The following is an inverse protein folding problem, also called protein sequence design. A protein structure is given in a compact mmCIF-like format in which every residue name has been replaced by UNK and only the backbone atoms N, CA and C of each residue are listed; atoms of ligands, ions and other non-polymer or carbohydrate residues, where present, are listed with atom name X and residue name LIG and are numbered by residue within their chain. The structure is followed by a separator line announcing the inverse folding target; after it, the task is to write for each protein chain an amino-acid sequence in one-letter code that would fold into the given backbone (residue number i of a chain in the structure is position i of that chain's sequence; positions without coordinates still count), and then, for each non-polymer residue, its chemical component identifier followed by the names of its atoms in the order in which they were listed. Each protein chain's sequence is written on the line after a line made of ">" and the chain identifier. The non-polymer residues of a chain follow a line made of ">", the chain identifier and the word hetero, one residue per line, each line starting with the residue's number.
data_IF_577352038251
#
_entry.id   IF_577352038251
#
_cell.length_a   1.000
_cell.length_b   1.000
_cell.length_c   1.000
_cell.angle_alpha   90.00
_cell.angle_beta   90.00
_cell.angle_gamma   90.00
#
_symmetry.space_group_name_H-M   'P 1'
#
loop_
_entity.id
_entity.type
_entity.pdbx_description
1 polymer ?
#
# COMPACT_ATOMS: atom_id res chain seq x y z
N UNK A 1 -3.00 10.45 -18.93
CA UNK A 1 -2.58 9.16 -19.10
C UNK A 1 -2.44 8.36 -18.06
N UNK A 2 -2.95 7.27 -18.11
CA UNK A 2 -3.53 6.32 -16.98
C UNK A 2 -1.72 5.71 -16.91
N UNK A 3 -0.92 6.24 -15.78
CA UNK A 3 0.38 5.36 -14.89
C UNK A 3 0.47 4.00 -15.13
N UNK A 4 1.36 3.41 -15.33
CA UNK A 4 2.13 2.28 -15.85
C UNK A 4 1.54 1.33 -14.18
N UNK A 5 2.15 2.09 -13.19
CA UNK A 5 1.90 0.80 -12.03
C UNK A 5 0.18 0.80 -11.55
N UNK A 6 -0.51 1.98 -12.06
CA UNK A 6 -2.34 1.76 -12.16
C UNK A 6 -2.33 -0.13 -12.64
N UNK A 7 -2.28 0.26 -13.88
CA UNK A 7 -2.12 -0.99 -14.53
C UNK A 7 -1.88 -2.17 -14.02
N UNK A 8 -0.59 -2.44 -13.70
CA UNK A 8 -0.21 -3.24 -13.29
C UNK A 8 -0.78 -4.11 -11.95
N UNK A 9 -1.32 -3.08 -11.06
CA UNK A 9 -2.45 -3.15 -9.99
C UNK A 9 -3.60 -3.70 -10.33
N UNK A 10 -4.25 -3.39 -11.63
CA UNK A 10 -5.55 -3.95 -12.26
C UNK A 10 -5.36 -5.09 -12.84
N UNK A 11 -4.44 -5.49 -13.49
CA UNK A 11 -3.81 -6.78 -14.07
C UNK A 11 -3.26 -7.88 -12.58
N UNK A 12 -2.99 -7.53 -11.71
CA UNK A 12 -2.91 -7.90 -10.56
C UNK A 12 -4.03 -8.66 -10.20
N UNK A 13 -4.61 -7.55 -9.66
CA UNK A 13 -6.01 -8.03 -9.38
C UNK A 13 -7.16 -8.84 -9.88
N UNK A 14 -6.98 -8.57 -11.11
CA UNK A 14 -7.42 -9.53 -12.22
C UNK A 14 -7.49 -11.14 -12.60
N UNK A 15 -6.20 -10.78 -12.08
CA UNK A 15 -5.45 -12.46 -12.45
C UNK A 15 -5.17 -13.56 -11.11
N UNK A 16 -5.81 -12.83 -10.14
CA UNK A 16 -5.52 -13.27 -8.49
C UNK A 16 -7.08 -14.04 -8.39
N UNK A 17 -6.52 -15.12 -7.64
CA UNK A 17 -7.51 -16.04 -7.70
C UNK A 17 -9.09 -15.23 -6.70
N UNK A 18 -10.02 -16.41 -6.40
CA UNK A 18 -10.80 -15.66 -5.25
C UNK A 18 -10.01 -15.86 -3.66
N UNK A 19 -10.49 -15.06 -2.89
CA UNK A 19 -9.52 -15.17 -1.68
C UNK A 19 -7.92 -14.99 -2.12
N UNK A 20 -7.52 -14.69 -2.57
CA UNK A 20 -6.23 -14.84 -2.97
C UNK A 20 -5.34 -13.72 -2.33
N UNK A 21 -4.40 -13.45 -1.77
CA UNK A 21 -3.05 -12.84 -1.70
C UNK A 21 -2.47 -12.13 -2.49
N UNK A 22 -2.48 -10.39 -2.58
CA UNK A 22 -1.47 -9.92 -3.71
C UNK A 22 -1.03 -8.27 -2.79
N UNK A 23 0.64 -8.40 -3.03
CA UNK A 23 1.38 -7.51 -2.20
C UNK A 23 1.92 -6.70 -3.92
N UNK A 24 1.94 -5.60 -3.53
CA UNK A 24 2.23 -3.80 -4.51
C UNK A 24 3.64 -3.33 -3.73
N UNK A 25 4.10 -2.97 -4.71
CA UNK A 25 4.91 -1.86 -4.07
C UNK A 25 5.35 -0.91 -5.16
N UNK A 26 4.34 0.18 -4.98
CA UNK A 26 3.59 0.91 -5.82
C UNK A 26 4.11 2.49 -5.20
N UNK A 27 4.34 3.68 -6.35
CA UNK A 27 4.22 5.10 -5.56
C UNK A 27 2.89 5.12 -4.53
N UNK A 28 2.96 6.25 -3.67
CA UNK A 28 1.77 6.12 -3.31
C UNK A 28 0.54 7.28 -3.88
N UNK A 29 1.13 8.08 -4.93
CA UNK A 29 0.27 9.28 -5.42
C UNK A 29 -1.38 8.91 -5.91
N UNK A 30 -1.44 7.93 -6.28
CA UNK A 30 -2.91 7.26 -6.73
C UNK A 30 -3.80 7.43 -5.85
N UNK A 31 -3.69 7.66 -4.07
CA UNK A 31 -4.24 7.70 -3.16
C UNK A 31 -5.00 8.89 -3.34
N UNK A 32 -4.01 10.04 -3.66
CA UNK A 32 -4.83 11.72 -3.53
C UNK A 32 -5.27 12.44 -4.67
N UNK A 33 -4.44 11.59 -6.14
CA UNK A 33 -4.87 12.12 -7.39
C UNK A 33 -6.41 12.29 -7.61
N UNK A 34 -6.79 13.06 -8.62
CA UNK A 34 -8.35 13.14 -9.17
C UNK A 34 -8.28 12.44 -10.13
N UNK A 35 -7.60 11.52 -10.90
CA UNK A 35 -7.87 10.61 -12.13
C UNK A 35 -7.92 9.13 -11.38
N UNK A 36 -7.26 8.59 -10.25
CA UNK A 36 -7.27 7.21 -10.16
C UNK A 36 -8.75 6.95 -9.07
N UNK A 37 -9.79 7.77 -9.26
CA UNK A 37 -11.39 7.16 -8.80
C UNK A 37 -11.61 5.78 -9.03
N UNK A 38 -11.06 5.27 -10.07
CA UNK A 38 -11.63 4.06 -10.62
C UNK A 38 -10.75 3.00 -9.97
N UNK A 39 -9.57 2.89 -9.57
CA UNK A 39 -8.34 2.28 -8.99
C UNK A 39 -8.93 2.34 -7.50
N UNK A 40 -9.09 3.31 -7.19
CA UNK A 40 -9.54 3.10 -5.83
C UNK A 40 -10.48 2.09 -5.42
N UNK A 41 -11.37 2.56 -6.24
CA UNK A 41 -12.99 2.03 -6.39
C UNK A 41 -12.57 0.45 -6.20
N UNK A 42 -11.81 -0.20 -7.57
CA UNK A 42 -11.25 -1.23 -8.20
C UNK A 42 -10.91 -2.46 -6.30
N UNK A 43 -9.47 -1.20 -5.76
CA UNK A 43 -8.98 -1.56 -4.52
C UNK A 43 -9.70 -1.89 -3.48
N UNK A 44 -10.02 -0.82 -2.87
CA UNK A 44 -11.08 -0.83 -1.61
C UNK A 44 -12.78 -0.96 -1.61
N UNK A 45 -13.53 -0.82 -2.78
CA UNK A 45 -14.43 -1.22 -2.94
C UNK A 45 -14.93 -2.28 -3.25
N UNK A 46 -14.34 -3.03 -4.30
CA UNK A 46 -14.20 -3.94 -4.94
C UNK A 46 -13.72 -5.65 -4.88
N UNK A 47 -12.39 -4.71 -3.67
CA UNK A 47 -11.73 -5.88 -2.88
C UNK A 47 -11.60 -5.56 -1.27
N UNK A 48 -10.72 -6.73 -0.65
CA UNK A 48 -10.27 -6.13 0.67
C UNK A 48 -8.99 -5.31 0.47
N UNK A 49 -8.82 -4.49 1.50
CA UNK A 49 -7.32 -3.97 1.65
C UNK A 49 -7.12 -4.39 3.09
N UNK A 50 -5.86 -5.45 3.03
CA UNK A 50 -5.47 -6.07 4.51
C UNK A 50 -4.68 -4.61 5.30
N UNK A 51 -3.55 -4.26 4.57
CA UNK A 51 -2.84 -3.12 4.91
C UNK A 51 -1.89 -2.61 3.61
N UNK A 52 -1.87 -1.42 4.61
CA UNK A 52 -1.44 0.14 3.72
C UNK A 52 -0.03 0.39 4.16
N UNK A 53 1.27 0.34 3.93
CA UNK A 53 2.28 1.05 4.63
C UNK A 53 2.95 1.54 3.67
N UNK A 54 2.88 3.40 4.22
CA UNK A 54 3.78 4.64 3.88
C UNK A 54 5.30 4.50 4.09
N UNK A 55 6.57 4.35 3.38
CA UNK A 55 7.45 4.37 3.45
C UNK A 55 8.18 5.53 2.44
N UNK A 56 9.10 6.02 2.46
CA UNK A 56 9.53 7.18 1.98
C UNK A 56 11.57 6.81 2.42
N UNK A 57 12.10 7.24 1.17
CA UNK A 57 13.62 6.89 0.95
C UNK A 57 14.21 5.50 1.01
N UNK A 58 13.58 4.81 1.10
CA UNK A 58 13.42 2.90 1.22
C UNK A 58 15.03 2.51 -0.45
N UNK A 59 14.69 3.06 -1.53
CA UNK A 59 15.75 3.11 -2.55
C UNK A 59 16.19 4.32 -2.79
N UNK A 60 17.53 3.96 -3.02
CA UNK A 60 18.34 5.37 -3.52
C UNK A 60 17.66 6.16 -4.98
N UNK A 61 17.19 5.20 -5.69
CA UNK A 61 16.72 6.05 -6.95
C UNK A 61 14.87 6.64 -6.54
N UNK A 62 14.69 6.67 -5.55
CA UNK A 62 12.96 6.90 -5.56
C UNK A 62 12.70 8.33 -4.81
N UNK A 63 12.33 8.93 -5.90
CA UNK A 63 12.05 10.25 -5.55
C UNK A 63 10.79 10.26 -5.17
N UNK A 64 10.07 9.37 -4.92
CA UNK A 64 8.19 9.80 -4.58
C UNK A 64 8.33 8.21 -3.57
N UNK A 65 7.51 8.95 -2.42
CA UNK A 65 7.12 8.60 -1.70
C UNK A 65 6.46 6.56 -1.89
N UNK A 66 6.75 5.91 -1.40
CA UNK A 66 6.45 4.31 -2.03
C UNK A 66 5.17 3.88 -0.57
N UNK A 67 4.56 2.93 -1.07
CA UNK A 67 3.50 2.27 -0.47
C UNK A 67 3.42 0.88 -0.83
N UNK A 68 3.67 0.28 0.57
CA UNK A 68 3.32 -1.18 0.39
C UNK A 68 2.03 -1.51 0.98
N UNK A 69 1.00 -2.10 -0.34
CA UNK A 69 -0.59 -2.64 -0.44
C UNK A 69 -0.61 -4.08 -0.79
N UNK A 70 -1.17 -3.72 0.73
CA UNK A 70 -1.74 -5.92 0.59
C UNK A 70 -3.02 -5.98 0.51
N UNK A 71 -3.43 -6.77 -0.44
CA UNK A 71 -5.10 -7.23 -0.51
C UNK A 71 -5.56 -8.27 -0.36
N UNK A 72 -6.61 -8.69 -0.53
CA UNK A 72 -7.15 -10.10 -0.90
C UNK A 72 -8.66 -9.20 -1.67
N UNK A 73 -8.45 -10.79 -3.13
CA UNK A 73 -9.44 -10.82 -3.77
C UNK A 73 -10.75 -11.49 -3.30
N UNK A 74 -11.56 -10.34 -2.63
CA UNK A 74 -12.75 -10.49 -1.91
C UNK A 74 -13.66 -9.77 -2.01
N UNK A 75 -15.21 -10.24 -2.69
CA UNK A 75 -16.32 -8.75 -2.80
C UNK A 75 -16.51 -8.31 -1.36
N UNK A 76 -16.18 -7.41 -1.44
CA UNK A 76 -16.37 -6.33 0.14
C UNK A 76 -17.44 -5.27 0.38
N UNK A 77 -18.83 -6.36 0.45
CA UNK A 77 -19.56 -5.10 0.64
C UNK A 77 -20.15 -5.06 2.06
N UNK A 78 -18.72 -4.57 3.09
CA UNK A 78 -19.12 -4.34 4.37
C UNK A 78 -17.95 -3.56 4.41
N UNK A 79 -17.71 -2.44 5.65
CA UNK A 79 -16.85 -1.84 6.09
C UNK A 79 -15.46 -2.82 7.08
N UNK A 80 -14.61 -2.92 6.17
CA UNK A 80 -13.52 -3.44 6.82
C UNK A 80 -11.97 -2.64 7.02
N UNK A 81 -11.28 -3.39 8.33
CA UNK A 81 -10.77 -2.79 9.14
C UNK A 81 -9.76 -2.69 8.13
N UNK A 82 -8.52 -1.47 7.75
CA UNK A 82 -7.48 -1.68 6.99
C UNK A 82 -6.44 -1.14 7.76
N UNK A 83 -5.29 -1.93 8.26
CA UNK A 83 -4.57 -1.31 8.92
C UNK A 83 -3.43 -0.31 8.06
N UNK A 84 -3.44 0.75 8.62
CA UNK A 84 -2.40 1.98 8.34
C UNK A 84 -1.42 1.65 9.14
N UNK A 85 -0.05 1.78 8.32
CA UNK A 85 1.73 1.75 8.71
C UNK A 85 2.19 3.15 7.98
N UNK A 86 2.75 3.91 9.06
CA UNK A 86 3.85 4.52 8.26
C UNK A 86 4.77 4.65 9.02
N UNK A 87 6.26 5.10 8.36
CA UNK A 87 7.32 5.54 8.89
C UNK A 87 7.57 6.88 9.13
N UNK A 88 7.78 7.74 10.42
CA UNK A 88 8.13 8.62 11.19
C UNK A 88 9.42 9.44 10.12
N UNK A 89 8.36 10.07 9.43
CA UNK A 89 9.22 11.34 8.22
C UNK A 89 10.98 12.02 8.81
N UNK A 90 10.71 12.10 10.05
CA UNK A 90 12.05 12.77 10.51
C UNK A 90 13.00 11.44 10.55
N UNK A 91 12.84 10.10 10.52
CA UNK A 91 14.05 8.85 10.68
C UNK A 91 14.26 8.75 9.42
N UNK A 92 15.53 9.26 9.34
CA UNK A 92 16.40 9.09 8.08
C UNK A 92 17.08 8.45 7.93
N UNK A 93 18.01 6.83 9.12
CA UNK A 93 18.31 6.26 8.40
C UNK A 93 17.77 4.77 8.39
N UNK A 94 18.37 3.99 7.82
CA UNK A 94 17.48 2.40 8.08
C UNK A 94 17.70 2.28 9.77
N UNK A 95 18.62 2.00 10.12
CA UNK A 95 19.05 2.39 11.66
C UNK A 95 17.77 3.07 12.51
N UNK A 96 17.96 4.30 12.49
CA UNK A 96 17.06 5.01 13.52
C UNK A 96 15.57 4.43 13.10
N UNK A 97 15.10 4.20 11.76
CA UNK A 97 13.60 2.93 11.28
C UNK A 97 13.89 1.53 12.25
N UNK A 98 14.57 1.15 12.18
CA UNK A 98 14.68 -0.52 12.51
C UNK A 98 14.84 -0.10 14.19
N UNK A 99 15.27 0.80 14.76
CA UNK A 99 15.23 1.11 16.34
C UNK A 99 14.18 1.81 16.79
N UNK A 100 13.49 2.26 16.00
CA UNK A 100 12.21 2.48 16.73
C UNK A 100 11.02 1.82 16.42
N UNK A 101 11.02 0.85 15.34
CA UNK A 101 10.36 -0.42 15.36
C UNK A 101 10.58 -1.41 16.55
N UNK A 102 11.59 -1.52 17.19
CA UNK A 102 11.95 -2.46 17.46
C UNK A 102 11.72 -2.03 19.20
N UNK A 103 11.21 -0.86 19.54
CA UNK A 103 11.06 -0.24 20.81
C UNK A 103 9.61 -0.46 20.83
N UNK A 104 8.99 0.00 20.01
CA UNK A 104 7.19 -0.55 19.65
C UNK A 104 6.47 -1.51 19.87
N UNK A 105 7.69 -2.64 19.69
CA UNK A 105 7.22 -4.24 19.61
C UNK A 105 8.11 -4.75 20.71
N UNK A 106 8.66 -4.12 21.66
CA UNK A 106 8.77 -4.31 22.82
C UNK A 106 7.85 -4.23 24.05
N UNK A 107 7.18 -3.33 23.70
CA UNK A 107 5.65 -3.11 24.89
C UNK A 107 4.57 -3.66 24.95
N UNK A 108 4.35 -5.38 24.20
CA UNK A 108 3.56 -6.11 24.18
C UNK A 108 4.10 -7.17 24.56
#
# INVERSE_FOLDING_TARGET
>A
MECQASYQLEKGITLLRKEGLLGFIIPNYWLSTKFDKKLRKLVFQENKVIELANVYSVFEAAVVDTLLLILTKENSNKLQKTFLKSIDRNLKSIPERLTAIKNKIGHT
#
